data_IF_463305412449
#
_entry.id   IF_463305412449
#
_cell.length_a   1.000
_cell.length_b   1.000
_cell.length_c   1.000
_cell.angle_alpha   90.00
_cell.angle_beta   90.00
_cell.angle_gamma   90.00
#
_symmetry.space_group_name_H-M   'P 1'
#
loop_
_entity.id
_entity.type
_entity.pdbx_description
1 polymer ?
#
# COMPACT_ATOMS: atom_id res chain seq x y z
N UNK A 1 -11.89 5.06 -13.58
CA UNK A 1 -13.16 4.07 -13.49
C UNK A 1 -12.30 3.08 -12.46
N UNK A 2 -12.86 2.56 -11.41
CA UNK A 2 -12.34 2.06 -10.60
C UNK A 2 -11.89 0.38 -11.25
N UNK A 3 -10.89 -0.26 -11.50
CA UNK A 3 -10.07 -1.98 -11.97
C UNK A 3 -9.80 -2.89 -10.05
N UNK A 4 -10.09 -3.82 -10.26
CA UNK A 4 -9.40 -4.53 -9.47
C UNK A 4 -8.38 -5.58 -9.88
N UNK A 5 -7.11 -5.35 -9.87
CA UNK A 5 -6.10 -6.04 -10.32
C UNK A 5 -5.54 -6.96 -9.54
N UNK A 6 -5.95 -8.54 -10.17
CA UNK A 6 -5.87 -9.69 -9.02
C UNK A 6 -4.44 -10.49 -9.43
N UNK A 7 -3.78 -9.91 -8.35
CA UNK A 7 -2.03 -10.45 -8.26
C UNK A 7 -1.83 -10.65 -6.87
N UNK A 8 -0.97 -11.53 -6.22
CA UNK A 8 -0.32 -11.75 -5.54
C UNK A 8 0.58 -10.58 -5.03
N UNK A 9 -0.13 -9.71 -3.48
CA UNK A 9 0.32 -9.07 -2.97
C UNK A 9 2.16 -8.88 -2.99
N UNK A 10 2.95 -7.94 -3.04
CA UNK A 10 4.39 -8.01 -3.06
C UNK A 10 4.72 -9.14 -4.11
N UNK A 11 4.10 -9.93 -5.13
CA UNK A 11 4.68 -10.35 -6.03
C UNK A 11 5.40 -9.48 -7.35
N UNK A 12 5.81 -9.64 -8.28
CA UNK A 12 6.34 -9.03 -9.40
C UNK A 12 4.80 -8.51 -10.20
N UNK A 13 4.06 -9.02 -10.61
CA UNK A 13 2.82 -8.32 -11.01
C UNK A 13 1.97 -7.20 -10.00
N UNK A 14 2.20 -7.41 -8.21
CA UNK A 14 1.83 -6.58 -8.09
C UNK A 14 2.65 -4.93 -7.74
N UNK A 15 3.53 -5.29 -7.96
CA UNK A 15 4.85 -4.44 -8.50
C UNK A 15 4.77 -3.60 -9.64
N UNK A 16 4.43 -4.19 -10.61
CA UNK A 16 4.19 -3.48 -11.81
C UNK A 16 3.20 -3.00 -11.98
N UNK A 17 1.58 -3.45 -11.37
CA UNK A 17 0.36 -2.83 -11.40
C UNK A 17 0.20 -1.18 -10.57
N UNK A 18 1.37 -1.05 -9.47
CA UNK A 18 0.97 -0.22 -8.79
C UNK A 18 2.16 0.95 -9.63
N UNK A 19 3.29 0.56 -10.94
CA UNK A 19 4.19 1.23 -11.23
C UNK A 19 3.48 3.07 -11.28
N UNK A 20 4.51 4.07 -11.24
CA UNK A 20 4.08 5.70 -11.72
C UNK A 20 3.09 5.58 -11.15
N UNK A 21 2.08 4.81 -10.09
CA UNK A 21 0.97 5.01 -9.71
C UNK A 21 0.90 5.99 -8.73
N UNK A 22 -0.18 6.81 -7.43
CA UNK A 22 0.16 7.09 -6.85
C UNK A 22 -0.71 6.01 -5.48
N UNK A 23 0.06 5.54 -4.16
CA UNK A 23 -0.63 4.54 -3.82
C UNK A 23 -0.84 5.05 -2.49
N UNK A 24 -2.16 4.68 -2.02
CA UNK A 24 -2.73 4.92 -0.43
C UNK A 24 -1.70 5.44 0.72
N UNK A 25 -0.87 4.78 0.64
CA UNK A 25 0.08 4.63 1.55
C UNK A 25 1.38 5.45 1.51
N UNK A 26 1.43 6.76 0.38
CA UNK A 26 2.24 7.51 0.25
C UNK A 26 1.32 8.97 0.04
N UNK A 27 0.16 8.41 0.20
CA UNK A 27 -1.00 10.29 0.45
C UNK A 27 -0.22 11.20 1.59
N UNK A 28 -0.32 10.44 2.80
CA UNK A 28 1.03 11.44 3.84
C UNK A 28 1.84 12.29 2.47
N UNK A 29 3.13 11.42 2.24
CA UNK A 29 3.94 11.64 1.52
C UNK A 29 3.90 13.16 0.21
N UNK A 30 2.57 13.13 -0.04
CA UNK A 30 1.60 13.98 -1.14
C UNK A 30 1.49 14.93 -0.87
N UNK A 31 0.69 15.16 0.58
CA UNK A 31 0.54 16.09 1.21
C UNK A 31 1.28 16.51 2.04
N UNK A 32 2.75 16.26 2.50
CA UNK A 32 3.31 16.80 3.08
C UNK A 32 3.91 17.97 2.53
N UNK A 33 4.12 19.31 3.67
CA UNK A 33 4.18 20.87 3.30
C UNK A 33 5.85 20.70 3.56
N UNK A 34 6.61 21.47 2.98
CA UNK A 34 7.97 21.95 3.18
C UNK A 34 8.08 22.87 4.59
N UNK A 35 9.46 22.92 5.37
CA UNK A 35 9.10 24.17 5.68
C UNK A 35 9.42 25.63 5.56
N UNK A 36 8.57 25.87 6.06
CA UNK A 36 8.10 27.48 6.27
C UNK A 36 7.71 27.44 4.30
N UNK A 37 8.33 28.64 3.35
CA UNK A 37 7.94 28.82 1.85
C UNK A 37 8.62 27.71 1.29
N UNK A 38 9.17 27.05 1.55
CA UNK A 38 9.89 25.95 0.80
C UNK A 38 9.23 24.57 0.69
N UNK A 39 9.23 24.33 -0.68
CA UNK A 39 8.76 23.00 -0.76
C UNK A 39 9.28 21.48 -0.39
N UNK A 40 7.97 20.88 -0.03
CA UNK A 40 8.54 19.53 0.46
C UNK A 40 9.23 18.61 -0.43
N UNK A 41 10.80 18.16 0.58
CA UNK A 41 11.57 17.21 -0.32
C UNK A 41 10.94 16.30 -0.51
N UNK A 42 10.01 15.68 0.82
CA UNK A 42 10.19 14.10 0.35
C UNK A 42 8.90 14.00 -0.76
N UNK A 43 8.10 15.00 -0.87
CA UNK A 43 6.87 14.71 -1.97
C UNK A 43 7.83 15.41 -3.09
N UNK A 44 8.74 16.28 -3.38
CA UNK A 44 9.80 16.18 -4.50
C UNK A 44 10.04 14.74 -4.63
N UNK A 45 10.79 14.46 -3.83
CA UNK A 45 11.25 12.68 -3.90
C UNK A 45 10.72 11.73 -4.06
N UNK A 46 9.61 11.95 -4.26
CA UNK A 46 8.33 10.21 -4.30
C UNK A 46 7.65 11.03 -5.67
N UNK A 47 7.55 12.15 -5.79
CA UNK A 47 7.41 12.43 -7.74
C UNK A 47 8.27 12.31 -8.42
N UNK A 48 9.46 12.59 -8.61
CA UNK A 48 10.71 11.88 -9.15
C UNK A 48 10.97 10.60 -9.32
N UNK A 49 10.59 9.37 -8.06
CA UNK A 49 10.30 7.68 -8.15
C UNK A 49 9.44 7.75 -9.10
N UNK A 50 8.40 7.91 -8.86
CA UNK A 50 6.77 7.63 -9.95
C UNK A 50 6.81 8.11 -11.60
N UNK A 51 7.76 9.35 -11.77
CA UNK A 51 8.06 9.84 -12.75
C UNK A 51 9.41 8.90 -13.75
N UNK A 52 10.18 8.31 -12.87
CA UNK A 52 11.35 7.53 -13.15
C UNK A 52 10.50 6.25 -13.05
N UNK A 53 9.81 5.20 -12.30
CA UNK A 53 9.31 4.35 -13.00
C UNK A 53 8.27 4.26 -14.28
N UNK A 54 7.48 5.86 -14.45
CA UNK A 54 7.05 5.79 -15.81
C UNK A 54 7.87 5.47 -16.95
N UNK A 55 8.83 6.21 -16.69
CA UNK A 55 9.96 6.79 -17.56
C UNK A 55 10.71 5.34 -18.01
N UNK A 56 11.62 4.66 -17.32
CA UNK A 56 12.04 3.30 -17.40
C UNK A 56 11.50 2.63 -17.76
N UNK A 57 9.82 2.05 -17.58
CA UNK A 57 9.09 1.16 -17.53
C UNK A 57 9.56 0.41 -16.31
N UNK A 58 10.09 0.87 -15.30
CA UNK A 58 10.18 -0.17 -14.37
C UNK A 58 9.86 0.00 -12.87
N UNK A 59 9.77 -0.41 -11.80
CA UNK A 59 8.89 -0.38 -10.51
C UNK A 59 10.23 0.18 -9.87
N UNK A 60 10.51 0.64 -9.09
CA UNK A 60 11.43 1.29 -7.95
C UNK A 60 11.66 0.10 -7.25
N UNK A 61 12.87 0.21 -6.60
CA UNK A 61 13.23 -0.74 -5.47
C UNK A 61 12.86 -0.73 -4.40
N UNK A 62 12.00 -1.65 -3.77
CA UNK A 62 11.61 -1.59 -2.28
C UNK A 62 12.25 -1.78 -1.17
N UNK A 63 12.71 -1.46 -0.37
CA UNK A 63 13.56 -1.79 0.79
C UNK A 63 12.27 -2.52 1.92
N UNK A 64 12.61 -3.66 2.03
CA UNK A 64 12.30 -5.11 3.28
C UNK A 64 12.51 -4.73 4.56
N UNK A 65 12.41 -4.14 5.37
CA UNK A 65 12.92 -4.49 6.95
C UNK A 65 12.34 -5.97 7.48
N UNK A 66 13.35 -6.63 8.74
CA UNK A 66 12.78 -7.72 9.23
C UNK A 66 11.67 -7.37 9.89
N UNK A 67 10.73 -5.94 10.59
CA UNK A 67 9.65 -5.61 11.02
C UNK A 67 8.82 -5.66 10.01
N UNK A 68 8.92 -5.07 8.43
CA UNK A 68 7.70 -5.64 7.45
C UNK A 68 7.77 -7.13 6.53
N UNK A 69 8.95 -7.84 7.22
CA UNK A 69 8.59 -9.17 6.74
C UNK A 69 7.52 -9.96 7.77
N UNK A 70 7.74 -9.46 9.37
CA UNK A 70 7.05 -10.11 9.95
C UNK A 70 5.51 -9.54 9.78
N UNK A 71 5.70 -8.72 9.56
CA UNK A 71 3.60 -7.87 9.12
C UNK A 71 3.28 -9.08 8.18
N UNK A 72 4.10 -9.19 7.22
CA UNK A 72 3.23 -9.66 6.11
C UNK A 72 3.35 -11.12 6.55
N UNK A 73 4.22 -12.25 7.36
CA UNK A 73 3.87 -12.58 7.84
C UNK A 73 2.91 -13.15 8.72
N UNK A 74 2.22 -12.25 9.75
CA UNK A 74 1.35 -12.14 10.88
C UNK A 74 0.43 -11.68 10.12
N UNK A 75 -0.08 -11.20 9.03
CA UNK A 75 -1.41 -10.32 8.29
C UNK A 75 -2.59 -11.51 8.30
N UNK A 76 -2.04 -12.83 7.74
CA UNK A 76 -2.84 -13.83 7.84
C UNK A 76 -3.66 -14.35 8.92
N UNK A 77 -3.09 -14.48 10.38
CA UNK A 77 -3.34 -14.88 11.29
C UNK A 77 -4.24 -13.46 11.90
N UNK A 78 -3.72 -12.42 11.71
CA UNK A 78 -4.74 -10.90 12.14
C UNK A 78 -5.46 -10.88 11.40
N UNK A 79 -5.96 -11.24 10.10
CA UNK A 79 -7.20 -11.56 9.58
C UNK A 79 -7.79 -12.46 9.95
N UNK A 80 -7.77 -13.61 10.16
CA UNK A 80 -8.35 -14.72 10.98
C UNK A 80 -8.70 -14.40 11.90
N UNK A 81 -8.41 -13.63 13.15
CA UNK A 81 -8.34 -13.59 14.48
C UNK A 81 -9.93 -12.37 14.27
N UNK A 82 -9.33 -11.74 13.10
CA UNK A 82 -10.48 -10.38 12.73
C UNK A 82 -12.06 -11.14 12.13
N UNK A 83 -12.01 -12.26 11.25
CA UNK A 83 -12.86 -12.84 11.28
C UNK A 83 -13.60 -13.46 11.92
N UNK A 84 -12.69 -14.61 12.88
CA UNK A 84 -13.21 -14.99 14.23
C UNK A 84 -14.02 -14.13 14.80
N UNK A 85 -13.41 -12.97 15.28
CA UNK A 85 -14.23 -11.49 16.26
C UNK A 85 -15.29 -11.40 15.80
N UNK A 86 -15.61 -11.21 14.25
CA UNK A 86 -16.79 -10.20 13.92
C UNK A 86 -17.56 -10.86 12.81
N UNK A 87 -17.73 -12.52 12.76
CA UNK A 87 -18.10 -13.28 11.74
C UNK A 87 -17.83 -12.91 10.21
N UNK A 88 -17.23 -11.76 10.00
CA UNK A 88 -17.19 -10.79 8.82
C UNK A 88 -16.23 -11.88 7.86
N UNK A 89 -16.45 -11.77 6.61
CA UNK A 89 -15.30 -12.62 5.34
C UNK A 89 -14.72 -11.89 4.98
N UNK A 90 -13.46 -11.73 5.26
CA UNK A 90 -12.23 -10.80 5.05
C UNK A 90 -11.26 -11.51 3.73
N UNK A 91 -11.81 -10.39 2.66
CA UNK A 91 -11.28 -10.75 1.13
C UNK A 91 -9.90 -10.38 1.03
N UNK A 92 -8.66 -11.14 0.42
CA UNK A 92 -7.61 -10.52 0.03
C UNK A 92 -8.31 -9.96 -1.10
N UNK A 93 -7.14 -9.13 -1.61
CA UNK A 93 -6.93 -8.43 -2.99
C UNK A 93 -5.87 -8.21 -3.04
N UNK A 94 -5.22 -7.73 -4.56
CA UNK A 94 -4.20 -7.20 -5.00
C UNK A 94 -3.64 -5.87 -5.26
N UNK A 95 -4.22 -5.14 -5.78
CA UNK A 95 -4.10 -3.75 -6.11
C UNK A 95 -6.19 -3.17 -6.73
N UNK A 96 -6.22 -2.09 -5.66
CA UNK A 96 -7.48 -1.23 -6.49
C UNK A 96 -7.18 -0.21 -7.34
N UNK A 97 -6.72 0.14 -8.33
CA UNK A 97 -6.75 1.24 -9.46
C UNK A 97 -7.63 2.22 -9.67
N UNK A 98 -7.71 3.81 -9.52
CA UNK A 98 -8.39 4.63 -9.61
C UNK A 98 -7.98 5.85 -10.48
N UNK A 99 -7.82 5.46 -11.77
CA UNK A 99 -6.74 6.27 -12.74
C UNK A 99 -5.31 5.81 -12.15
N UNK A 100 -4.82 7.23 -11.74
CA UNK A 100 -3.41 7.80 -11.47
C UNK A 100 -3.29 7.34 -9.84
N UNK A 101 -3.85 6.90 -9.32
CA UNK A 101 -3.99 6.16 -7.99
C UNK A 101 -4.59 5.22 -7.61
N UNK A 102 -4.34 4.65 -6.36
CA UNK A 102 -4.94 2.96 -6.32
C UNK A 102 -4.32 2.86 -4.73
N UNK A 103 -5.01 1.87 -4.59
CA UNK A 103 -4.74 1.00 -2.93
C UNK A 103 -4.36 -0.59 -3.10
N UNK A 104 -3.83 -1.25 -2.03
CA UNK A 104 -4.01 -2.14 -1.68
C UNK A 104 -4.16 -2.30 0.07
N UNK A 105 -5.27 -2.80 0.13
CA UNK A 105 -6.00 -2.82 1.20
C UNK A 105 -5.48 -4.46 1.82
N UNK A 106 -5.41 -4.60 2.44
CA UNK A 106 -5.18 -5.40 3.02
C UNK A 106 -5.96 -6.74 3.38
N UNK A 107 -7.80 -6.16 3.55
CA UNK A 107 -8.93 -7.11 3.01
C UNK A 107 -9.84 -6.60 2.58
N UNK A 108 -10.35 -6.71 2.08
CA UNK A 108 -12.15 -6.21 1.52
C UNK A 108 -13.08 -6.79 2.40
N UNK A 109 -14.27 -6.14 2.84
CA UNK A 109 -14.73 -6.77 4.19
C UNK A 109 -16.80 -6.48 3.67
N UNK A 110 -16.87 -7.45 3.28
CA UNK A 110 -18.74 -7.23 2.27
C UNK A 110 -18.70 -6.60 1.36
N UNK A 111 -19.73 -5.56 1.43
CA UNK A 111 -19.64 -4.61 0.03
C UNK A 111 -19.52 -3.47 0.14
N UNK A 112 -19.31 -2.64 1.55
CA UNK A 112 -18.33 -0.95 1.46
C UNK A 112 -17.78 -0.70 2.74
N UNK A 113 -16.82 -2.42 3.26
CA UNK A 113 -15.89 -2.47 4.06
C UNK A 113 -14.77 -2.83 3.65
N UNK A 114 -13.44 -2.17 4.66
CA UNK A 114 -11.83 -2.21 4.16
C UNK A 114 -11.46 -2.70 5.56
N UNK A 115 -10.45 -3.24 5.53
CA UNK A 115 -9.23 -3.65 6.51
C UNK A 115 -8.39 -3.84 6.15
N UNK A 116 -7.62 -2.48 7.09
CA UNK A 116 -5.85 -2.32 7.42
C UNK A 116 -5.44 -2.68 8.75
N UNK A 117 -4.28 -3.85 8.79
CA UNK A 117 -3.68 -4.62 9.42
C UNK A 117 -2.85 -4.16 9.98
N UNK A 118 -1.97 -3.62 11.24
CA UNK A 118 -0.44 -3.10 11.62
C UNK A 118 -0.59 -3.82 12.59
N UNK A 119 0.72 -4.73 12.48
CA UNK A 119 1.81 -5.55 13.34
C UNK A 119 2.67 -4.86 14.12
N UNK A 120 2.56 -3.77 14.79
CA UNK A 120 3.31 -3.00 14.98
C UNK A 120 4.38 -3.68 16.11
N UNK A 121 5.50 -3.39 15.98
CA UNK A 121 6.45 -3.89 17.24
C UNK A 121 6.13 -2.91 18.36
N UNK A 122 6.86 -3.73 19.83
CA UNK A 122 6.01 -2.51 20.95
C UNK A 122 7.40 -1.36 21.17
N UNK A 123 7.70 -0.93 20.11
CA UNK A 123 9.02 0.47 20.69
C UNK A 123 7.84 1.40 19.53
N UNK A 124 6.34 1.10 18.92
CA UNK A 124 5.76 2.00 18.42
C UNK A 124 3.85 1.77 18.49
N UNK A 125 4.20 1.45 19.74
CA UNK A 125 2.60 1.24 20.44
C UNK A 125 2.48 2.72 21.02
#
# INVERSE_FOLDING_TARGET
>A
MLEIIDCEQNSADWFEARRGIVTASNFATVMAKGKGNAKSVTRQKYMYQLAGEILTGEPAETFTSADMERGHVMEGEAADYYQFMTGMEAQLVGFIRNGMKGASPDRLIGTDGLLEIKTNKPSVL
#
